data_IF_710274520691
#
_entry.id   IF_710274520691
#
_cell.length_a   1.000
_cell.length_b   1.000
_cell.length_c   1.000
_cell.angle_alpha   90.00
_cell.angle_beta   90.00
_cell.angle_gamma   90.00
#
_symmetry.space_group_name_H-M   'P 1'
#
loop_
_entity.id
_entity.type
_entity.pdbx_description
1 polymer ?
#
# COMPACT_ATOMS: atom_id res chain seq x y z
N UNK A 1 15.43 18.48 -10.54
CA UNK A 1 13.99 17.51 -9.80
C UNK A 1 14.12 16.47 -9.75
N UNK A 2 13.93 16.43 -8.56
CA UNK A 2 13.70 14.94 -8.12
C UNK A 2 12.52 13.82 -8.19
N UNK A 3 12.31 12.88 -8.40
CA UNK A 3 11.22 12.34 -7.84
C UNK A 3 10.84 10.77 -7.45
N UNK A 4 9.97 10.06 -7.57
CA UNK A 4 9.93 8.72 -6.74
C UNK A 4 11.14 8.19 -7.37
N UNK A 5 11.32 6.96 -6.80
CA UNK A 5 12.42 6.28 -6.70
C UNK A 5 12.84 5.22 -6.33
N UNK A 6 13.36 4.44 -6.36
CA UNK A 6 14.07 3.38 -5.49
C UNK A 6 12.71 2.34 -4.75
N UNK A 7 11.78 1.94 -5.14
CA UNK A 7 10.54 1.62 -5.21
C UNK A 7 10.50 -0.01 -4.97
N UNK A 8 10.19 -0.40 -3.67
CA UNK A 8 10.34 -1.94 -3.24
C UNK A 8 9.80 -2.22 -2.28
N UNK A 9 9.32 -3.48 -2.70
CA UNK A 9 7.73 -4.23 -1.95
C UNK A 9 8.92 -5.29 -1.52
N UNK A 10 8.51 -5.48 0.02
CA UNK A 10 8.50 -6.19 0.89
C UNK A 10 7.64 -6.92 1.86
N UNK A 11 7.08 -8.50 0.83
CA UNK A 11 6.03 -9.38 1.32
C UNK A 11 6.20 -10.19 1.21
N UNK A 12 5.31 -11.02 1.83
CA UNK A 12 5.65 -12.34 2.58
C UNK A 12 5.24 -13.22 1.10
N UNK A 13 5.83 -14.43 0.80
CA UNK A 13 5.86 -15.04 -0.46
C UNK A 13 4.49 -16.19 0.02
N UNK A 14 3.63 -16.31 1.04
CA UNK A 14 2.66 -17.23 1.08
C UNK A 14 2.30 -17.11 3.16
N UNK A 15 0.90 -17.06 3.24
CA UNK A 15 0.73 -16.27 4.69
C UNK A 15 -0.35 -18.12 5.05
N UNK A 16 -0.70 -17.99 5.84
CA UNK A 16 -2.18 -18.95 6.61
C UNK A 16 -2.90 -18.67 6.76
N UNK A 17 -4.41 -19.19 6.53
CA UNK A 17 -5.36 -18.23 6.52
C UNK A 17 -5.38 -17.78 8.26
N UNK A 18 -5.69 -16.40 8.18
CA UNK A 18 -5.92 -15.75 9.69
C UNK A 18 -4.94 -15.28 10.66
N UNK A 19 -3.81 -15.28 9.63
CA UNK A 19 -2.22 -14.33 10.06
C UNK A 19 -2.54 -13.03 9.90
N UNK A 20 -1.73 -12.27 10.61
CA UNK A 20 -1.94 -10.63 9.98
C UNK A 20 -0.50 -10.68 9.37
N UNK A 21 0.17 -9.75 8.91
CA UNK A 21 1.23 -9.71 7.76
C UNK A 21 0.96 -8.16 7.96
N UNK A 22 2.45 -7.61 7.49
CA UNK A 22 2.74 -6.22 6.95
C UNK A 22 3.24 -6.20 6.00
N UNK A 23 2.81 -5.76 4.93
CA UNK A 23 2.41 -4.83 3.55
C UNK A 23 3.70 -4.19 3.33
N UNK A 24 4.80 -4.15 2.97
CA UNK A 24 5.75 -2.98 3.01
C UNK A 24 5.90 -2.56 1.71
N UNK A 25 6.04 -1.12 1.18
CA UNK A 25 6.68 -0.58 0.79
C UNK A 25 7.88 0.41 0.87
N UNK A 26 8.84 0.71 0.36
CA UNK A 26 9.83 1.68 0.60
C UNK A 26 10.11 2.29 -0.60
N UNK A 27 9.91 2.97 -0.36
CA UNK A 27 10.43 4.63 -1.71
C UNK A 27 11.35 5.80 -1.31
N UNK A 28 11.75 6.38 -2.65
CA UNK A 28 12.21 7.99 -2.01
C UNK A 28 11.67 8.78 -3.22
N UNK A 29 11.72 9.84 -2.49
CA UNK A 29 10.65 10.67 -3.01
C UNK A 29 11.50 11.94 -3.20
N UNK A 30 12.92 12.04 -2.75
CA UNK A 30 13.66 13.14 -2.87
C UNK A 30 13.35 14.65 -2.81
N UNK A 31 12.48 14.74 -1.78
CA UNK A 31 11.59 16.35 -1.56
C UNK A 31 10.42 16.05 -2.44
N UNK A 32 10.04 15.49 -2.98
CA UNK A 32 8.62 15.51 -3.89
C UNK A 32 7.87 15.24 -2.77
N UNK A 33 6.18 15.65 -2.76
CA UNK A 33 5.54 14.85 -2.00
C UNK A 33 4.66 13.85 -2.91
N UNK A 34 4.24 12.75 -1.72
CA UNK A 34 3.72 11.74 -2.17
C UNK A 34 2.46 11.64 -2.17
N UNK A 35 1.96 11.02 -3.92
CA UNK A 35 1.03 11.68 -4.50
C UNK A 35 0.19 10.37 -3.56
N UNK A 36 0.18 9.17 -3.45
CA UNK A 36 -0.67 7.83 -3.63
C UNK A 36 -0.02 6.72 -3.60
N UNK A 37 -0.48 5.66 -2.69
CA UNK A 37 -0.05 4.68 -2.29
C UNK A 37 -1.29 3.66 -2.42
N UNK A 38 -1.20 2.45 -3.41
CA UNK A 38 -2.34 1.77 -3.56
C UNK A 38 -1.95 0.34 -3.39
N UNK A 39 -2.70 -0.57 -2.80
CA UNK A 39 -2.58 -1.94 -2.46
C UNK A 39 -3.43 -2.61 -3.37
N UNK A 40 -3.22 -3.37 -4.62
CA UNK A 40 -3.79 -4.56 -5.08
C UNK A 40 -3.50 -6.25 -5.02
N UNK A 41 -4.10 -6.84 -5.10
CA UNK A 41 -4.19 -8.01 -4.97
C UNK A 41 -4.97 -8.48 -6.38
N UNK A 42 -3.93 -9.29 -7.42
CA UNK A 42 -4.57 -9.19 -8.72
C UNK A 42 -4.97 -7.78 -9.16
N UNK A 43 -6.13 -7.49 -9.85
CA UNK A 43 -6.87 -6.59 -10.57
C UNK A 43 -7.77 -5.43 -9.33
N UNK A 44 -7.73 -6.26 -8.16
CA UNK A 44 -8.46 -5.71 -7.18
C UNK A 44 -7.64 -4.59 -6.08
N UNK A 45 -8.32 -3.25 -6.31
CA UNK A 45 -7.71 -2.34 -4.71
C UNK A 45 -8.60 -2.95 -3.40
N UNK A 46 -7.72 -2.75 -2.63
CA UNK A 46 -8.16 -3.12 -1.29
C UNK A 46 -7.67 -2.21 0.14
N UNK A 47 -6.74 -1.57 -0.35
CA UNK A 47 -6.14 0.13 0.41
C UNK A 47 -5.71 0.99 -0.55
N UNK A 48 -5.90 2.03 0.01
CA UNK A 48 -5.44 3.38 -0.52
C UNK A 48 -4.55 4.43 0.70
N UNK A 49 -3.76 4.82 0.16
CA UNK A 49 -3.39 6.09 1.52
C UNK A 49 -3.24 7.30 -0.07
N UNK A 50 -3.59 8.63 0.40
CA UNK A 50 -3.39 9.90 -0.15
C UNK A 50 -3.14 11.14 0.78
N UNK A 51 -1.92 11.33 0.82
CA UNK A 51 -1.82 12.15 1.91
C UNK A 51 -2.59 14.00 1.88
N UNK A 52 -2.88 13.94 0.73
CA UNK A 52 -3.75 15.20 0.81
C UNK A 52 -5.49 15.34 0.99
N UNK A 53 -6.10 13.56 1.24
CA UNK A 53 -7.20 13.61 1.43
C UNK A 53 -7.54 13.33 2.75
N UNK A 54 -8.67 13.94 2.99
CA UNK A 54 -9.31 13.46 4.34
C UNK A 54 -10.34 12.39 4.44
N UNK A 55 -10.41 11.19 4.98
CA UNK A 55 -9.46 10.24 5.96
C UNK A 55 -8.42 9.96 4.85
N UNK A 56 -7.08 9.96 5.45
CA UNK A 56 -5.63 9.77 4.07
C UNK A 56 -5.97 8.82 3.86
N UNK A 57 -6.77 7.54 4.54
CA UNK A 57 -7.07 6.36 4.33
C UNK A 57 -7.90 5.58 3.25
N UNK A 58 -7.86 4.94 2.52
CA UNK A 58 -9.26 3.95 2.24
C UNK A 58 -9.11 2.62 2.07
N UNK A 59 -10.20 2.03 2.85
CA UNK A 59 -10.10 0.61 2.79
C UNK A 59 -11.30 0.01 1.55
N UNK A 60 -10.98 -1.03 0.56
CA UNK A 60 -12.02 -1.45 0.12
C UNK A 60 -12.08 -2.43 0.10
N UNK A 61 -13.35 -3.13 0.37
CA UNK A 61 -13.61 -5.07 0.49
C UNK A 61 -13.37 -5.80 -0.10
N UNK A 62 -12.31 -6.91 0.38
CA UNK A 62 -12.22 -7.39 -0.91
C UNK A 62 -12.05 -9.05 -0.08
N UNK A 63 -12.88 -9.89 -0.80
CA UNK A 63 -13.13 -11.60 -0.20
C UNK A 63 -11.77 -11.77 0.16
N UNK A 64 -11.41 -12.18 1.58
CA UNK A 64 -10.49 -13.02 2.45
C UNK A 64 -9.34 -12.27 2.75
N UNK A 65 -9.34 -10.81 2.73
CA UNK A 65 -8.51 -9.79 3.41
C UNK A 65 -9.64 -9.03 4.10
N UNK A 66 -8.70 -8.86 5.44
CA UNK A 66 -9.01 -7.53 6.40
C UNK A 66 -8.26 -6.47 6.28
N UNK A 67 -8.78 -5.39 6.75
CA UNK A 67 -7.09 -4.41 6.74
C UNK A 67 -7.58 -3.99 8.07
N UNK A 68 -6.45 -3.88 8.35
CA UNK A 68 -6.61 -3.01 10.71
C UNK A 68 -5.94 -1.35 10.01
#
# INVERSE_FOLDING_TARGET
VGGLRNVAVTVPIAVTPGDTVTLRCSYDLEGDPLYTVKWYKGRQEFFRYVPKELPHTRVFPLPGINVD
#
